data_IF_748660175064
#
_entry.id   IF_748660175064
#
_cell.length_a   1.000
_cell.length_b   1.000
_cell.length_c   1.000
_cell.angle_alpha   90.00
_cell.angle_beta   90.00
_cell.angle_gamma   90.00
#
_symmetry.space_group_name_H-M   'P 1'
#
loop_
_entity.id
_entity.type
_entity.pdbx_description
1 polymer ?
#
# COMPACT_ATOMS: atom_id res chain seq x y z
N UNK A 1 -11.65 -25.82 11.58
CA UNK A 1 -9.75 -25.32 12.02
C UNK A 1 -9.80 -24.45 13.46
N UNK A 2 -9.24 -25.48 13.70
CA UNK A 2 -8.99 -25.28 15.48
C UNK A 2 -7.74 -23.82 15.66
N UNK A 3 -8.05 -23.01 16.88
CA UNK A 3 -7.83 -22.34 16.78
C UNK A 3 -6.40 -21.82 17.87
N UNK A 4 -5.89 -22.94 18.28
CA UNK A 4 -5.07 -23.00 18.98
C UNK A 4 -3.47 -23.23 18.29
N UNK A 5 -3.53 -23.02 16.94
CA UNK A 5 -2.51 -22.89 16.07
C UNK A 5 -1.96 -21.21 15.80
N UNK A 6 -2.20 -20.29 15.81
CA UNK A 6 -3.05 -19.28 16.08
C UNK A 6 -2.18 -18.41 17.33
N UNK A 7 -1.88 -19.33 18.61
CA UNK A 7 -1.74 -18.65 20.04
C UNK A 7 0.22 -18.60 19.76
N UNK A 8 0.60 -18.94 18.67
CA UNK A 8 2.29 -19.17 18.90
C UNK A 8 2.50 -17.21 18.40
N UNK A 9 3.59 -17.11 19.81
CA UNK A 9 3.63 -15.48 19.80
C UNK A 9 4.63 -15.19 18.80
N UNK A 10 5.12 -15.71 18.33
CA UNK A 10 6.51 -15.99 17.60
C UNK A 10 6.03 -15.26 15.80
N UNK A 11 4.82 -16.25 15.57
CA UNK A 11 3.85 -16.08 14.33
C UNK A 11 3.24 -15.25 13.98
N UNK A 12 2.55 -15.26 15.44
CA UNK A 12 1.61 -13.70 15.50
C UNK A 12 2.89 -12.15 15.03
N UNK A 13 4.05 -12.22 15.64
CA UNK A 13 4.51 -11.20 15.64
C UNK A 13 5.14 -11.01 13.95
N UNK A 14 5.53 -12.64 13.52
CA UNK A 14 6.31 -12.24 12.09
C UNK A 14 5.01 -12.30 11.23
N UNK A 15 3.78 -12.73 11.26
CA UNK A 15 2.61 -12.16 10.50
C UNK A 15 2.27 -10.35 10.72
N UNK A 16 2.03 -9.98 11.63
CA UNK A 16 1.70 -8.66 11.75
C UNK A 16 3.49 -7.70 11.73
N UNK A 17 4.85 -8.07 11.64
CA UNK A 17 5.99 -7.59 11.02
C UNK A 17 5.43 -7.36 9.49
N UNK A 18 5.09 -8.62 8.65
CA UNK A 18 5.31 -8.83 7.32
C UNK A 18 3.83 -7.36 7.00
N UNK A 19 3.08 -7.91 7.54
CA UNK A 19 1.91 -7.00 7.09
C UNK A 19 1.94 -5.82 7.12
N UNK A 20 2.52 -5.12 8.64
CA UNK A 20 2.97 -3.42 8.85
C UNK A 20 4.38 -3.14 7.86
N UNK A 21 5.11 -4.24 7.37
CA UNK A 21 5.99 -3.72 5.84
C UNK A 21 5.05 -3.29 5.01
N UNK A 22 3.28 -3.78 4.29
CA UNK A 22 2.84 -3.41 3.69
C UNK A 22 2.62 -2.19 3.49
N UNK A 23 1.79 -1.29 5.16
CA UNK A 23 1.73 0.10 6.12
C UNK A 23 2.94 0.61 5.14
N UNK A 24 4.35 0.52 5.60
CA UNK A 24 5.83 0.90 4.93
C UNK A 24 5.53 1.39 3.82
N UNK A 25 5.57 -0.06 2.75
CA UNK A 25 5.82 0.47 1.17
C UNK A 25 4.86 0.80 0.96
N UNK A 26 3.67 1.15 1.62
CA UNK A 26 2.55 2.18 1.28
C UNK A 26 2.83 3.77 1.46
N UNK A 27 3.09 3.63 2.99
CA UNK A 27 3.48 5.61 2.95
C UNK A 27 4.83 5.45 2.25
N UNK A 28 5.93 4.81 2.10
CA UNK A 28 6.68 5.29 0.99
C UNK A 28 6.45 5.65 -0.53
N UNK A 29 5.93 4.64 -1.39
CA UNK A 29 5.14 5.29 -2.54
C UNK A 29 4.48 6.55 -1.99
N UNK A 30 3.33 7.05 -1.38
CA UNK A 30 3.08 8.07 -1.34
C UNK A 30 3.74 9.30 -0.99
N UNK A 31 4.72 8.84 -0.59
CA UNK A 31 5.75 9.48 -0.04
C UNK A 31 6.85 10.38 -0.93
N UNK A 32 7.74 9.47 -1.52
CA UNK A 32 8.54 9.28 -2.86
C UNK A 32 8.14 10.25 -3.68
N UNK A 33 6.87 10.10 -4.35
CA UNK A 33 5.92 11.12 -5.51
C UNK A 33 6.46 12.19 -5.24
N UNK A 34 6.47 12.59 -4.25
CA UNK A 34 6.30 14.14 -3.90
C UNK A 34 8.06 14.86 -4.56
N UNK A 35 9.09 14.44 -4.51
CA UNK A 35 9.84 14.31 -4.80
C UNK A 35 10.72 13.84 -5.66
N UNK A 36 10.38 12.82 -6.54
CA UNK A 36 10.07 12.29 -8.03
C UNK A 36 9.80 12.95 -8.98
N UNK A 37 8.42 13.71 -8.35
CA UNK A 37 7.46 14.41 -9.26
C UNK A 37 8.28 15.98 -10.00
N UNK A 38 9.29 16.22 -9.39
CA UNK A 38 9.93 17.13 -9.56
C UNK A 38 11.33 16.61 -10.54
N UNK A 39 11.90 15.51 -10.80
CA UNK A 39 12.50 15.25 -11.70
C UNK A 39 11.65 14.34 -12.42
N UNK A 40 10.51 13.96 -12.79
CA UNK A 40 9.86 13.40 -13.76
C UNK A 40 9.27 14.68 -14.58
N UNK A 41 9.31 15.55 -13.84
CA UNK A 41 9.14 17.07 -14.83
C UNK A 41 10.29 17.38 -15.95
N UNK A 42 11.14 17.08 -15.05
CA UNK A 42 12.26 17.78 -16.16
C UNK A 42 12.82 16.63 -17.11
N UNK A 43 12.43 15.19 -16.97
CA UNK A 43 12.64 14.17 -17.49
C UNK A 43 11.71 13.64 -18.47
N UNK A 44 10.37 13.85 -18.14
CA UNK A 44 9.33 13.68 -19.18
C UNK A 44 8.56 15.04 -19.48
N UNK A 45 9.12 16.06 -19.61
CA UNK A 45 8.56 17.49 -19.88
C UNK A 45 7.13 17.82 -19.57
N UNK A 46 7.23 16.90 -18.02
CA UNK A 46 5.52 16.95 -17.83
C UNK A 46 5.03 18.57 -17.90
N UNK A 47 3.60 18.57 -17.50
CA UNK A 47 2.73 20.10 -17.85
C UNK A 47 2.38 19.48 -16.47
N UNK A 48 1.93 21.14 -15.89
CA UNK A 48 1.51 20.58 -14.63
C UNK A 48 0.20 20.29 -14.34
N UNK A 49 -0.54 20.50 -15.65
CA UNK A 49 -1.77 19.41 -15.82
C UNK A 49 -1.53 17.85 -15.82
N UNK A 50 -0.40 17.19 -16.22
CA UNK A 50 0.02 15.73 -16.56
C UNK A 50 0.22 15.75 -15.22
N UNK A 51 0.95 16.56 -14.21
CA UNK A 51 1.78 16.33 -12.99
C UNK A 51 0.62 15.71 -12.24
N UNK A 52 -0.73 16.61 -11.92
CA UNK A 52 -1.78 16.37 -11.26
C UNK A 52 -2.40 14.75 -12.00
N UNK A 53 -2.94 14.67 -13.19
CA UNK A 53 -3.23 13.31 -13.12
C UNK A 53 -2.40 12.37 -12.64
N UNK A 54 -1.28 12.33 -12.46
CA UNK A 54 -0.49 11.50 -12.18
C UNK A 54 -0.54 10.74 -11.13
N UNK A 55 -1.11 11.63 -9.99
CA UNK A 55 -0.96 11.82 -8.50
C UNK A 55 -2.49 11.26 -8.48
N UNK A 56 -3.70 12.13 -9.32
CA UNK A 56 -4.66 11.68 -9.20
C UNK A 56 -5.57 10.64 -9.67
N UNK A 57 -4.71 9.77 -10.35
CA UNK A 57 -5.01 8.26 -10.44
C UNK A 57 -4.72 7.28 -9.41
N UNK A 58 -3.15 7.85 -9.02
CA UNK A 58 -3.03 6.82 -7.91
C UNK A 58 -4.11 7.04 -6.90
N UNK A 59 -4.58 7.98 -6.21
CA UNK A 59 -6.09 8.41 -4.80
C UNK A 59 -6.74 7.68 -6.04
N UNK A 60 -7.48 7.90 -6.90
CA UNK A 60 -8.70 7.47 -7.70
C UNK A 60 -8.98 5.82 -7.39
N UNK A 61 -7.62 5.48 -8.16
CA UNK A 61 -7.26 4.00 -7.66
C UNK A 61 -7.51 3.66 -6.57
N UNK A 62 -6.83 4.39 -5.48
CA UNK A 62 -6.74 3.79 -3.80
C UNK A 62 -8.72 3.93 -3.67
N UNK A 63 -9.53 5.02 -3.90
CA UNK A 63 -10.54 4.88 -3.68
C UNK A 63 -11.47 3.75 -4.23
N UNK A 64 -11.16 3.35 -5.94
CA UNK A 64 -11.77 2.06 -5.89
C UNK A 64 -10.98 0.89 -5.37
N UNK A 65 -9.89 0.82 -5.11
CA UNK A 65 -8.94 -0.18 -4.49
C UNK A 65 -10.28 -1.05 -3.35
N UNK A 66 -10.03 0.71 -2.43
CA UNK A 66 -10.62 0.17 -0.71
C UNK A 66 -11.86 -0.35 -1.27
N UNK A 67 -12.66 0.08 -1.94
CA UNK A 67 -14.04 -0.32 -2.44
C UNK A 67 -14.28 -2.01 -2.78
N UNK A 68 -13.27 -2.05 -3.83
CA UNK A 68 -13.74 -3.49 -4.02
C UNK A 68 -12.72 -4.37 -3.01
N UNK A 69 -11.43 -4.27 -2.59
CA UNK A 69 -10.56 -4.90 -1.89
C UNK A 69 -11.22 -5.34 -1.03
N UNK A 70 -12.08 -4.38 0.33
CA UNK A 70 -12.71 -4.87 0.80
C UNK A 70 -13.48 -6.17 0.92
N UNK A 71 -14.72 -6.11 -0.40
CA UNK A 71 -15.95 -6.72 -0.65
C UNK A 71 -14.91 -8.23 -1.29
N UNK A 72 -13.59 -7.83 -1.62
CA UNK A 72 -12.50 -9.19 -2.09
C UNK A 72 -11.98 -10.09 -1.13
N UNK A 73 -11.48 -9.50 0.11
CA UNK A 73 -11.15 -10.02 1.39
C UNK A 73 -11.98 -10.87 2.07
N UNK A 74 -13.19 -10.17 2.25
CA UNK A 74 -14.63 -10.66 2.68
C UNK A 74 -14.88 -12.09 2.12
N UNK A 75 -14.67 -12.13 0.64
CA UNK A 75 -15.50 -13.54 0.23
C UNK A 75 -14.38 -14.50 -0.11
N UNK A 76 -12.94 -13.89 -0.44
CA UNK A 76 -11.20 -14.68 -0.72
C UNK A 76 -10.96 -15.34 0.50
N UNK A 77 -10.94 -14.21 1.66
CA UNK A 77 -10.19 -14.51 2.99
C UNK A 77 -9.11 -13.29 3.11
N UNK A 78 -8.81 -13.02 3.87
CA UNK A 78 -8.13 -11.78 4.01
C UNK A 78 -6.58 -11.98 3.66
N UNK A 79 -6.01 -13.45 4.04
CA UNK A 79 -4.39 -13.92 3.82
C UNK A 79 -4.48 -14.32 2.00
N UNK A 80 -5.59 -14.33 1.56
CA UNK A 80 -5.01 -14.24 0.01
C UNK A 80 -5.26 -13.25 -0.81
N UNK A 81 -6.25 -12.36 -0.01
CA UNK A 81 -6.16 -10.68 -1.18
C UNK A 81 -5.06 -9.94 -0.61
N UNK A 82 -4.19 -10.27 0.57
CA UNK A 82 -3.07 -9.64 0.59
C UNK A 82 -2.01 -9.83 -0.13
N UNK A 83 -2.38 -11.69 -0.40
CA UNK A 83 -1.24 -12.13 -1.17
C UNK A 83 -1.21 -11.18 -2.79
N UNK A 84 -2.16 -11.32 -3.35
CA UNK A 84 -3.11 -10.99 -4.36
C UNK A 84 -2.77 -9.06 -4.50
N UNK A 85 -2.71 -8.31 -3.47
CA UNK A 85 -2.71 -7.39 -3.25
C UNK A 85 -1.04 -6.64 -3.47
N UNK A 86 -0.12 -7.52 -2.65
CA UNK A 86 0.97 -7.69 -2.67
C UNK A 86 2.05 -7.91 -4.12
N UNK A 87 1.23 -8.88 -5.19
CA UNK A 87 1.90 -9.11 -6.31
C UNK A 87 1.32 -7.81 -7.04
N UNK A 88 -0.22 -7.40 -7.26
CA UNK A 88 -0.43 -6.14 -7.83
C UNK A 88 0.51 -5.48 -7.51
N UNK A 89 0.83 -4.24 -6.25
CA UNK A 89 2.09 -3.42 -6.10
C UNK A 89 3.27 -3.96 -6.47
N UNK A 90 3.94 -5.20 -6.44
CA UNK A 90 4.95 -5.28 -7.29
C UNK A 90 5.00 -5.22 -8.68
N UNK A 91 3.69 -5.43 -9.38
CA UNK A 91 3.85 -4.96 -11.08
C UNK A 91 3.49 -3.53 -10.78
N UNK A 92 2.50 -2.82 -10.37
CA UNK A 92 2.16 -1.46 -10.06
C UNK A 92 3.67 -0.77 -10.42
N UNK A 93 4.77 -1.25 -8.67
CA UNK A 93 5.64 -0.10 -8.83
C UNK A 93 6.51 -0.48 -10.04
N UNK A 94 6.92 -2.03 -10.03
CA UNK A 94 7.73 -1.82 -11.40
C UNK A 94 7.30 -1.21 -13.09
N UNK A 95 5.74 -1.62 -13.24
CA UNK A 95 5.64 -0.56 -14.27
C UNK A 95 5.75 0.87 -13.84
N UNK A 96 5.52 1.62 -12.78
CA UNK A 96 6.07 3.07 -12.65
C UNK A 96 7.56 3.40 -12.98
N UNK A 97 8.50 2.16 -12.48
CA UNK A 97 9.69 2.18 -12.93
C UNK A 97 10.40 1.86 -14.05
N UNK A 98 9.68 1.37 -15.12
CA UNK A 98 9.85 1.37 -16.25
C UNK A 98 8.83 2.31 -17.00
N UNK A 99 8.25 3.31 -17.02
CA UNK A 99 7.50 4.16 -17.23
C UNK A 99 8.30 4.68 -17.93
N UNK A 100 8.17 4.64 -19.57
CA UNK A 100 8.48 5.97 -20.55
C UNK A 100 7.74 7.05 -21.03
N UNK A 101 6.50 6.69 -20.97
CA UNK A 101 5.85 8.08 -21.45
C UNK A 101 4.56 7.92 -20.11
N UNK A 102 3.91 9.23 -20.18
CA UNK A 102 3.21 9.96 -18.87
C UNK A 102 1.77 8.90 -19.04
N UNK A 103 1.15 8.14 -20.01
CA UNK A 103 -0.15 7.46 -20.08
C UNK A 103 0.29 5.78 -19.72
N UNK A 104 1.82 5.82 -19.78
CA UNK A 104 2.16 4.21 -19.46
C UNK A 104 2.36 4.60 -17.51
N UNK A 105 2.49 6.13 -17.43
CA UNK A 105 2.35 6.14 -15.61
C UNK A 105 1.60 6.43 -15.38
N UNK A 106 0.59 7.05 -15.56
CA UNK A 106 -0.91 6.93 -15.47
C UNK A 106 -1.42 5.98 -14.71
N UNK A 107 -1.53 4.71 -16.20
CA UNK A 107 -1.63 3.82 -16.12
C UNK A 107 -1.18 3.15 -14.54
N UNK A 108 -0.05 2.66 -14.83
CA UNK A 108 0.74 1.94 -13.72
C UNK A 108 0.56 2.74 -12.44
N UNK A 109 0.45 3.96 -11.89
CA UNK A 109 0.10 4.45 -10.79
C UNK A 109 -1.32 4.51 -10.55
N UNK A 110 -2.41 4.04 -11.50
CA UNK A 110 -4.10 3.37 -11.54
C UNK A 110 -3.80 2.07 -10.99
N UNK A 111 -2.68 1.46 -11.49
CA UNK A 111 -3.12 -0.22 -10.67
C UNK A 111 -2.60 -0.02 -9.69
N UNK A 112 -1.19 0.56 -9.07
CA UNK A 112 -0.46 0.78 -7.92
C UNK A 112 -1.84 1.35 -6.70
N UNK A 113 -2.43 2.56 -7.21
CA UNK A 113 -3.24 2.85 -6.08
C UNK A 113 -4.37 2.18 -6.20
N UNK A 114 -4.86 1.12 -7.23
CA UNK A 114 -5.77 -0.05 -6.73
C UNK A 114 -4.98 -1.42 -5.74
N UNK A 115 -4.29 -1.09 -5.44
CA UNK A 115 -3.24 -2.31 -4.60
C UNK A 115 -3.36 -1.17 -3.06
N UNK A 116 -2.84 -0.22 -3.33
CA UNK A 116 -2.49 0.13 -1.98
C UNK A 116 -3.93 0.49 -1.12
N UNK A 117 -4.93 0.82 -2.03
CA UNK A 117 -6.53 0.71 -1.39
C UNK A 117 -7.15 -0.10 -1.08
N UNK A 118 -6.74 -1.39 -1.41
CA UNK A 118 -7.11 -2.18 -1.04
C UNK A 118 -6.42 -2.96 0.16
N UNK A 119 -5.10 -2.68 -0.01
CA UNK A 119 -3.73 -3.02 1.30
C UNK A 119 -4.49 -2.08 2.62
N UNK A 120 -4.86 -1.01 2.32
CA UNK A 120 -5.10 -0.27 3.61
C UNK A 120 -6.60 -0.41 4.39
N UNK A 121 -7.71 -1.04 3.54
CA UNK A 121 -8.64 -1.97 4.54
C UNK A 121 -8.58 -3.22 4.76
N UNK A 122 -7.92 -3.62 4.23
CA UNK A 122 -7.58 -5.30 4.44
C UNK A 122 -6.57 -5.54 5.64
N UNK A 123 -5.55 -4.67 5.35
CA UNK A 123 -4.34 -5.05 6.40
C UNK A 123 -4.79 -4.67 8.15
N UNK A 124 -5.42 -3.66 8.58
CA UNK A 124 -5.66 -3.35 9.77
C UNK A 124 -6.44 -4.32 10.10
N UNK A 125 -7.50 -4.79 9.16
CA UNK A 125 -8.64 -6.05 9.64
C UNK A 125 -7.99 -7.11 9.99
N UNK A 126 -7.39 -7.84 9.27
CA UNK A 126 -6.46 -8.89 8.98
C UNK A 126 -5.23 -8.97 10.66
N UNK A 127 -4.95 -7.70 10.72
CA UNK A 127 -4.17 -7.67 11.83
C UNK A 127 -5.05 -8.07 12.78
N UNK A 128 -6.39 -7.03 13.13
CA UNK A 128 -7.41 -7.14 14.52
C UNK A 128 -7.78 -8.19 15.36
N UNK A 129 -7.98 -9.34 13.68
CA UNK A 129 -8.45 -10.57 13.67
C UNK A 129 -7.72 -11.58 14.44
N UNK A 130 -6.35 -11.17 14.60
CA UNK A 130 -5.12 -12.58 14.74
C UNK A 130 -4.98 -11.81 16.17
N UNK A 131 -5.10 -10.61 16.20
CA UNK A 131 -4.85 -10.15 18.02
C UNK A 131 -5.78 -10.57 18.99
N UNK A 132 -5.22 -10.40 20.16
CA UNK A 132 -5.99 -11.05 20.84
C UNK A 132 -6.88 -9.53 21.43
N UNK A 133 -7.82 -9.67 21.99
CA UNK A 133 -8.76 -8.08 22.50
C UNK A 133 -7.92 -7.55 22.85
N UNK A 134 -7.06 -7.72 24.06
CA UNK A 134 -6.47 -6.49 24.72
C UNK A 134 -5.31 -6.09 24.14
N UNK A 135 -4.89 -6.24 22.73
CA UNK A 135 -3.75 -5.97 22.03
C UNK A 135 -4.26 -4.93 20.08
N UNK A 136 -5.84 -5.77 20.07
CA UNK A 136 -6.28 -4.92 18.71
C UNK A 136 -6.11 -3.73 18.58
N UNK A 137 -6.14 -2.65 18.94
CA UNK A 137 -6.02 -1.11 18.98
C UNK A 137 -4.50 -0.80 18.64
N UNK A 138 -3.75 -1.64 19.68
CA UNK A 138 -2.18 -1.12 19.70
C UNK A 138 -1.36 -1.76 18.34
N UNK A 139 -1.99 -2.92 17.90
CA UNK A 139 -1.34 -3.52 16.60
C UNK A 139 -1.57 -2.55 15.35
N UNK A 140 -3.15 -2.11 15.20
CA UNK A 140 -3.83 -1.27 14.10
C UNK A 140 -2.53 -0.04 14.54
N UNK A 141 -2.67 0.58 15.69
CA UNK A 141 -1.83 1.76 15.19
C UNK A 141 -0.53 1.60 14.99
N UNK A 142 0.00 0.47 15.21
CA UNK A 142 1.57 -0.12 14.72
C UNK A 142 1.34 -0.17 13.02
N UNK A 143 0.54 -0.33 12.95
CA UNK A 143 0.58 -0.36 11.07
C UNK A 143 0.55 1.24 10.59
N UNK A 144 -0.43 2.21 11.29
CA UNK A 144 -0.70 3.76 10.96
C UNK A 144 0.60 4.10 11.44
N UNK A 145 1.47 3.97 12.34
CA UNK A 145 2.76 4.40 12.35
C UNK A 145 3.96 3.70 11.42
N UNK A 146 4.04 3.04 10.77
CA UNK A 146 4.43 2.53 9.95
C UNK A 146 3.90 2.85 8.45
N UNK A 147 3.16 2.93 8.09
CA UNK A 147 2.86 4.24 6.84
C UNK A 147 3.45 5.44 7.38
N UNK A 148 2.94 6.33 8.41
CA UNK A 148 3.96 7.59 8.47
C UNK A 148 5.55 7.54 8.39
N UNK A 149 5.88 6.65 8.94
CA UNK A 149 7.09 6.32 9.12
C UNK A 149 7.51 6.04 7.39
N UNK A 150 7.00 5.15 6.89
CA UNK A 150 7.08 5.08 5.28
C UNK A 150 7.31 6.47 4.85
N UNK A 151 6.35 6.96 4.88
CA UNK A 151 6.07 8.66 4.33
C UNK A 151 7.65 9.61 4.86
N UNK A 152 7.61 9.41 6.19
CA UNK A 152 8.91 10.33 6.88
C UNK A 152 10.19 9.79 5.81
N UNK A 153 10.37 8.35 5.81
CA UNK A 153 11.71 7.87 5.20
C UNK A 153 11.51 8.48 3.55
N UNK A 154 10.33 8.43 3.08
CA UNK A 154 10.48 8.95 1.57
C UNK A 154 10.92 10.18 1.17
N UNK A 155 10.28 11.02 2.58
CA UNK A 155 10.90 12.37 2.52
C UNK A 155 12.32 13.03 2.61
N UNK A 156 12.99 11.69 3.73
CA UNK A 156 14.24 11.81 4.39
C UNK A 156 15.39 11.25 3.24
N UNK A 157 14.74 10.79 1.98
CA UNK A 157 15.46 9.97 1.07
C UNK A 157 15.31 11.49 -0.11
N UNK A 158 14.22 11.80 -0.30
CA UNK A 158 14.15 12.67 -1.40
C UNK A 158 14.68 14.37 -0.86
N UNK A 159 14.89 14.86 0.58
CA UNK A 159 15.44 15.88 0.70
C UNK A 159 17.54 15.81 0.44
#
# INVERSE_FOLDING_TARGET
MDKNHLQNPDRMRFITLVSTLGGLCFGYDTGVISGALIFMKSDLQLTTVQEGFITFFLLFGAALGSLFGGYLSDKQGRRKNLLWVAVIFIFGALGTAFAWDVPAMIIARFVLGLAVGCASVTVPVYISELARPAQREHLVTVNELMIVIGQFLAYTVNA
#
